data_IF_860084726474
#
_entry.id   IF_860084726474
#
_cell.length_a   1.000
_cell.length_b   1.000
_cell.length_c   1.000
_cell.angle_alpha   90.00
_cell.angle_beta   90.00
_cell.angle_gamma   90.00
#
_symmetry.space_group_name_H-M   'P 1'
#
loop_
_entity.id
_entity.type
_entity.pdbx_description
1 polymer ?
#
# COMPACT_ATOMS: atom_id res chain seq x y z
N UNK A 1 27.25 -3.62 -1.56
CA UNK A 1 27.45 -3.13 -0.57
C UNK A 1 29.00 -2.54 -0.29
N UNK A 2 29.57 -2.38 -1.37
CA UNK A 2 30.97 -1.09 -1.38
C UNK A 2 30.46 0.09 -1.27
N UNK A 3 29.44 0.13 -2.35
CA UNK A 3 28.61 1.52 -2.71
C UNK A 3 27.81 2.15 -1.27
N UNK A 4 27.53 1.07 -0.81
CA UNK A 4 26.55 1.74 0.60
C UNK A 4 27.66 1.39 1.86
N UNK A 5 28.35 0.80 2.21
CA UNK A 5 29.24 1.19 3.21
C UNK A 5 30.56 1.04 3.35
N UNK A 6 31.42 1.59 1.67
CA UNK A 6 32.11 1.83 1.47
C UNK A 6 33.42 1.20 1.86
N UNK A 7 34.69 1.86 2.47
CA UNK A 7 35.65 1.23 3.29
C UNK A 7 35.24 0.26 4.61
N UNK A 8 33.94 0.18 5.12
CA UNK A 8 33.25 -0.21 6.30
C UNK A 8 32.96 -1.44 5.88
N UNK A 9 32.54 -2.04 4.49
CA UNK A 9 31.88 -2.75 4.67
C UNK A 9 32.47 -4.52 5.23
N UNK A 10 33.82 -4.80 5.15
CA UNK A 10 34.21 -5.69 6.31
C UNK A 10 33.73 -5.95 7.44
N UNK A 11 33.83 -4.46 8.18
CA UNK A 11 33.64 -4.38 8.95
C UNK A 11 31.98 -4.44 9.82
N UNK A 12 31.79 -4.11 8.86
CA UNK A 12 29.81 -4.37 9.08
C UNK A 12 29.47 -5.91 8.83
N UNK A 13 29.97 -7.08 7.82
CA UNK A 13 29.95 -7.88 7.65
C UNK A 13 30.05 -8.79 8.77
N UNK A 14 31.67 -8.45 9.46
CA UNK A 14 32.39 -9.05 10.97
C UNK A 14 31.42 -9.07 12.03
N UNK A 15 30.97 -7.82 12.27
CA UNK A 15 30.08 -7.26 13.28
C UNK A 15 28.63 -8.06 13.21
N UNK A 16 27.91 -7.42 12.37
CA UNK A 16 26.97 -8.67 11.84
C UNK A 16 26.80 -8.92 9.95
N UNK A 17 26.57 -10.04 9.80
CA UNK A 17 26.81 -10.60 8.75
C UNK A 17 25.24 -10.65 7.97
N UNK A 18 24.07 -10.29 9.04
CA UNK A 18 22.98 -10.01 8.28
C UNK A 18 22.24 -8.30 8.22
N UNK A 19 22.93 -7.52 8.25
CA UNK A 19 22.71 -5.80 8.32
C UNK A 19 22.95 -5.63 7.03
N UNK A 20 22.79 -6.46 6.10
CA UNK A 20 22.97 -5.94 4.73
C UNK A 20 21.44 -6.93 3.77
N UNK A 21 21.33 -7.81 4.62
CA UNK A 21 20.03 -8.27 4.11
C UNK A 21 18.62 -7.35 3.18
N UNK A 22 18.58 -6.40 3.69
CA UNK A 22 17.39 -5.17 2.78
C UNK A 22 18.37 -5.04 1.40
N UNK A 23 19.72 -5.06 1.13
CA UNK A 23 20.43 -5.11 0.19
C UNK A 23 20.18 -6.32 -0.56
N UNK A 24 20.78 -7.58 -0.26
CA UNK A 24 21.60 -8.50 -1.02
C UNK A 24 20.00 -9.46 -0.66
N UNK A 25 19.10 -9.40 0.07
CA UNK A 25 18.23 -10.55 0.21
C UNK A 25 18.69 -11.32 1.23
N UNK A 26 18.26 -12.04 2.25
CA UNK A 26 17.91 -13.25 3.06
C UNK A 26 19.11 -14.26 2.59
N UNK A 27 18.69 -14.81 1.07
CA UNK A 27 19.47 -16.31 1.11
C UNK A 27 21.01 -15.97 0.50
N UNK A 28 21.23 -14.83 0.07
CA UNK A 28 22.76 -14.18 -0.44
C UNK A 28 23.40 -14.22 1.02
N UNK A 29 22.89 -13.39 2.26
CA UNK A 29 23.35 -13.18 3.25
C UNK A 29 23.70 -14.19 4.46
N UNK A 30 22.69 -15.11 4.09
CA UNK A 30 22.72 -16.29 5.02
C UNK A 30 23.65 -17.15 4.56
N UNK A 31 24.21 -17.19 3.15
CA UNK A 31 25.21 -18.10 2.73
C UNK A 31 26.71 -17.51 2.93
N UNK A 32 27.04 -16.33 3.11
CA UNK A 32 27.71 -15.24 3.19
C UNK A 32 28.45 -15.58 5.03
N UNK A 33 26.67 -15.27 5.83
CA UNK A 33 27.11 -15.73 6.91
C UNK A 33 27.89 -16.73 7.25
N UNK A 34 27.34 -18.09 6.78
CA UNK A 34 27.95 -19.56 7.27
C UNK A 34 29.36 -19.93 7.09
N UNK A 35 29.15 -19.17 5.72
CA UNK A 35 30.86 -18.96 5.24
C UNK A 35 31.94 -18.85 6.24
N UNK A 36 31.61 -17.43 6.81
CA UNK A 36 32.17 -16.74 7.92
C UNK A 36 32.20 -17.10 8.75
N UNK A 37 31.36 -18.62 9.59
CA UNK A 37 31.52 -19.16 10.59
C UNK A 37 30.23 -18.82 11.83
N UNK A 38 29.08 -18.53 11.16
CA UNK A 38 28.12 -17.64 12.08
C UNK A 38 27.42 -19.36 12.44
N UNK A 39 27.03 -19.53 13.48
CA UNK A 39 26.49 -20.47 14.04
C UNK A 39 24.87 -20.77 13.46
N UNK A 40 24.50 -22.02 12.81
CA UNK A 40 23.32 -22.49 12.22
C UNK A 40 21.93 -21.85 12.89
N UNK A 41 21.84 -21.95 14.20
CA UNK A 41 20.79 -21.60 14.97
C UNK A 41 21.06 -20.34 16.35
N UNK A 42 21.96 -19.37 15.49
CA UNK A 42 22.50 -17.81 16.08
C UNK A 42 20.89 -17.16 15.87
N UNK A 43 20.97 -16.30 16.74
CA UNK A 43 19.49 -15.51 17.07
C UNK A 43 19.09 -14.70 16.53
N UNK A 44 20.67 -14.06 15.53
CA UNK A 44 20.37 -12.81 14.79
C UNK A 44 20.04 -13.81 13.23
N UNK A 45 20.71 -14.94 13.12
CA UNK A 45 20.40 -15.58 11.91
C UNK A 45 18.76 -15.78 11.99
N UNK A 46 18.01 -16.83 13.21
CA UNK A 46 16.90 -16.85 13.56
C UNK A 46 15.88 -15.87 13.23
N UNK A 47 16.39 -14.38 13.93
CA UNK A 47 15.73 -13.40 13.63
C UNK A 47 15.66 -13.13 12.08
N UNK A 48 16.23 -13.23 11.61
CA UNK A 48 16.19 -12.87 9.56
C UNK A 48 15.59 -13.73 8.73
N UNK A 49 15.76 -15.16 9.43
CA UNK A 49 15.30 -16.58 8.61
C UNK A 49 13.87 -16.23 9.15
N UNK A 50 13.37 -15.64 9.88
CA UNK A 50 11.81 -15.42 10.52
C UNK A 50 10.98 -14.66 10.08
N UNK A 51 11.67 -13.56 9.63
CA UNK A 51 10.99 -12.15 9.01
C UNK A 51 11.18 -12.81 7.82
N UNK A 52 12.02 -12.82 6.71
CA UNK A 52 12.38 -13.50 5.57
C UNK A 52 11.19 -14.46 5.54
N UNK A 53 10.72 -15.47 5.97
CA UNK A 53 9.72 -16.31 6.39
C UNK A 53 8.54 -15.59 6.13
N UNK A 54 8.21 -14.98 6.80
CA UNK A 54 6.81 -14.35 6.76
C UNK A 54 6.93 -13.27 5.47
N UNK A 55 7.93 -12.93 4.97
CA UNK A 55 7.13 -11.73 3.66
C UNK A 55 7.33 -13.00 2.98
N UNK A 56 7.74 -13.76 2.56
CA UNK A 56 7.62 -14.90 1.64
C UNK A 56 6.21 -15.47 1.97
N UNK A 57 5.82 -15.59 2.69
CA UNK A 57 4.43 -16.23 3.07
C UNK A 57 3.31 -15.31 2.78
N UNK A 58 3.47 -13.99 2.99
CA UNK A 58 2.68 -12.81 2.97
C UNK A 58 2.55 -12.59 1.07
N UNK A 59 3.95 -12.78 0.20
CA UNK A 59 3.75 -12.72 -1.00
C UNK A 59 3.29 -14.26 -1.90
N UNK A 60 3.55 -15.23 -1.51
CA UNK A 60 2.77 -16.21 -2.53
C UNK A 60 1.24 -16.00 -2.00
N UNK A 61 0.87 -15.47 -1.49
CA UNK A 61 -0.86 -15.09 -0.96
C UNK A 61 -1.32 -13.51 -1.33
N UNK A 62 -0.22 -12.68 -1.96
CA UNK A 62 -0.73 -11.36 -1.57
C UNK A 62 -1.20 -10.85 -0.71
N UNK A 63 -1.14 -11.07 0.76
CA UNK A 63 -1.79 -11.13 1.81
C UNK A 63 -0.74 -9.97 3.03
N UNK A 64 -1.18 -9.29 3.60
CA UNK A 64 -0.47 -8.78 4.72
C UNK A 64 0.06 -9.49 5.50
N UNK A 65 -0.55 -10.47 6.39
CA UNK A 65 -0.12 -11.11 6.96
C UNK A 65 0.35 -12.99 6.74
N UNK A 66 0.23 -13.61 7.60
CA UNK A 66 0.51 -15.24 7.50
C UNK A 66 0.11 -15.94 8.56
N UNK A 67 -0.73 -16.51 8.63
CA UNK A 67 -0.43 -18.05 9.60
C UNK A 67 0.70 -18.84 10.06
N UNK A 68 1.14 -19.42 11.28
CA UNK A 68 1.88 -19.58 12.01
C UNK A 68 2.42 -20.70 11.32
N UNK A 69 1.17 -21.84 10.89
CA UNK A 69 1.40 -22.84 9.70
C UNK A 69 2.44 -22.17 8.78
N UNK A 70 1.98 -21.19 7.74
CA UNK A 70 2.88 -20.79 6.76
C UNK A 70 4.08 -20.52 6.81
N UNK A 71 4.06 -19.81 7.95
CA UNK A 71 5.75 -18.93 8.14
C UNK A 71 6.84 -20.42 8.78
N UNK A 72 6.55 -21.14 9.70
CA UNK A 72 7.21 -22.04 9.88
C UNK A 72 7.40 -23.12 8.97
N UNK A 73 6.64 -23.48 7.51
CA UNK A 73 7.00 -24.72 7.02
C UNK A 73 7.68 -23.32 6.05
N UNK A 74 7.56 -22.42 5.72
CA UNK A 74 8.99 -21.56 5.07
C UNK A 74 10.49 -21.13 5.85
N UNK A 75 10.66 -21.76 7.14
CA UNK A 75 11.35 -21.56 7.65
C UNK A 75 12.18 -22.61 8.02
N UNK A 76 11.32 -23.71 7.75
CA UNK A 76 11.46 -25.07 7.39
C UNK A 76 12.75 -25.23 6.07
N UNK A 77 12.09 -24.56 5.25
CA UNK A 77 12.96 -24.61 3.77
C UNK A 77 14.32 -23.35 4.00
N UNK A 78 13.71 -22.15 4.81
CA UNK A 78 15.14 -21.45 4.93
C UNK A 78 16.58 -21.92 6.15
N UNK A 79 15.85 -22.94 6.61
CA UNK A 79 16.67 -22.73 7.85
C UNK A 79 16.31 -24.59 8.16
N UNK A 80 17.22 -25.42 6.87
CA UNK A 80 16.74 -26.91 7.32
C UNK A 80 17.84 -28.12 8.54
N UNK A 81 18.58 -26.98 8.81
CA UNK A 81 19.71 -27.81 9.78
C UNK A 81 19.11 -27.76 11.40
N UNK A 82 18.06 -26.64 11.42
CA UNK A 82 17.23 -26.04 12.57
C UNK A 82 16.22 -27.04 13.06
N UNK A 83 16.12 -27.30 14.26
CA UNK A 83 14.76 -27.85 14.74
C UNK A 83 13.94 -27.46 14.58
N UNK A 84 12.78 -27.62 14.24
CA UNK A 84 11.49 -27.11 14.54
C UNK A 84 11.13 -26.28 15.67
N UNK A 85 11.46 -27.09 17.23
CA UNK A 85 11.49 -26.12 18.20
C UNK A 85 11.69 -24.89 18.41
N UNK A 86 13.40 -24.85 17.51
CA UNK A 86 14.34 -23.59 17.78
C UNK A 86 13.27 -22.69 17.16
N UNK A 87 13.01 -22.93 15.52
CA UNK A 87 12.03 -22.28 14.49
C UNK A 87 11.12 -21.96 15.16
N UNK A 88 10.36 -22.07 16.35
CA UNK A 88 8.93 -22.18 16.75
C UNK A 88 9.38 -20.73 17.57
N UNK A 89 10.92 -21.05 18.53
CA UNK A 89 10.79 -20.16 19.47
C UNK A 89 11.16 -19.06 18.78
N UNK A 90 12.40 -18.79 17.52
CA UNK A 90 12.51 -18.14 16.97
C UNK A 90 11.22 -16.83 16.52
N UNK A 91 9.92 -17.68 15.84
CA UNK A 91 8.41 -16.83 15.90
C UNK A 91 8.24 -16.23 17.01
N UNK A 92 7.75 -16.96 18.24
CA UNK A 92 7.72 -15.97 19.49
C UNK A 92 8.34 -15.18 20.16
N UNK A 93 9.87 -15.50 19.90
CA UNK A 93 10.50 -14.79 20.07
C UNK A 93 11.07 -13.06 19.85
N UNK A 94 10.60 -13.12 18.33
CA UNK A 94 10.98 -12.23 17.32
C UNK A 94 9.34 -11.34 17.49
N UNK A 95 8.19 -11.87 17.75
CA UNK A 95 7.03 -11.25 18.08
C UNK A 95 7.02 -10.13 19.48
N UNK A 96 7.81 -10.90 20.37
CA UNK A 96 7.75 -10.16 21.51
C UNK A 96 8.55 -8.72 21.51
N UNK A 97 9.78 -8.90 20.55
CA UNK A 97 10.73 -7.88 20.22
C UNK A 97 10.29 -6.52 19.86
N UNK A 98 8.90 -6.90 19.13
CA UNK A 98 7.93 -6.07 18.08
C UNK A 98 8.50 -5.48 16.62
N UNK A 99 9.63 -6.60 16.03
CA UNK A 99 9.53 -6.70 14.56
C UNK A 99 8.63 -7.46 13.87
N UNK A 100 7.90 -8.12 14.73
CA UNK A 100 6.62 -8.73 14.00
C UNK A 100 5.32 -8.72 14.58
N UNK A 101 4.05 -8.09 14.70
CA UNK A 101 3.06 -8.20 15.17
C UNK A 101 1.77 -9.50 14.95
N UNK A 102 1.97 -10.13 16.07
CA UNK A 102 0.89 -11.35 16.53
C UNK A 102 -0.78 -10.87 16.58
N UNK A 103 -1.92 -11.17 15.98
CA UNK A 103 -2.83 -10.85 16.31
C UNK A 103 -3.70 -12.18 16.24
N UNK A 104 -3.95 -12.29 17.09
CA UNK A 104 -4.89 -13.87 17.06
C UNK A 104 -3.82 -15.39 16.40
N UNK A 105 -3.85 -15.91 14.94
CA UNK A 105 -3.40 -16.69 14.55
C UNK A 105 -2.37 -16.21 13.49
N UNK A 106 -2.82 -14.99 13.18
CA UNK A 106 -2.27 -13.90 11.96
C UNK A 106 -0.64 -13.11 12.57
N UNK A 107 0.17 -13.44 11.84
CA UNK A 107 1.47 -12.57 12.16
C UNK A 107 2.12 -11.85 11.12
N UNK A 108 2.28 -10.83 11.47
CA UNK A 108 2.32 -9.49 10.08
C UNK A 108 3.55 -8.99 10.43
N UNK A 109 4.32 -8.52 9.34
CA UNK A 109 5.30 -7.08 9.30
C UNK A 109 5.11 -6.02 10.24
N UNK A 110 5.87 -5.78 11.10
CA UNK A 110 5.33 -4.41 11.97
C UNK A 110 4.67 -3.03 10.95
N UNK A 111 5.53 -2.95 10.04
CA UNK A 111 5.32 -1.73 8.94
C UNK A 111 3.68 -1.91 8.35
N UNK A 112 3.44 -3.21 7.72
CA UNK A 112 1.98 -3.61 7.42
C UNK A 112 0.83 -3.22 8.21
N UNK A 113 1.14 -4.14 9.38
CA UNK A 113 0.04 -3.64 10.50
C UNK A 113 -0.09 -2.66 10.48
N UNK A 114 0.70 -1.47 11.18
CA UNK A 114 0.43 -0.16 11.41
C UNK A 114 -0.42 0.35 9.90
N UNK A 115 0.09 0.40 8.89
CA UNK A 115 -0.42 0.70 7.37
C UNK A 115 -2.05 0.45 7.32
N UNK A 116 -2.18 -1.18 7.39
CA UNK A 116 -3.45 -1.74 7.85
C UNK A 116 -4.37 -0.90 8.50
N UNK A 117 -3.93 -0.77 10.18
CA UNK A 117 -4.78 -0.19 11.02
C UNK A 117 -5.02 1.38 10.81
N UNK A 118 -3.90 2.14 10.04
CA UNK A 118 -4.20 3.57 9.94
C UNK A 118 -5.05 3.93 8.39
N UNK A 119 -5.18 2.73 7.40
CA UNK A 119 -5.92 2.73 6.25
C UNK A 119 -7.40 2.76 6.87
N UNK A 120 -7.72 1.55 8.01
CA UNK A 120 -8.87 0.96 8.52
C UNK A 120 -9.66 1.70 9.26
N UNK A 121 -8.81 2.87 9.68
CA UNK A 121 -8.97 4.24 10.62
C UNK A 121 -9.95 5.23 10.11
N UNK A 122 -9.21 5.26 8.67
CA UNK A 122 -9.27 6.58 8.11
C UNK A 122 -10.49 6.07 6.95
N UNK A 123 -10.83 4.87 6.65
CA UNK A 123 -12.15 4.37 6.31
C UNK A 123 -13.01 4.30 6.93
N UNK A 124 -12.72 3.72 8.26
CA UNK A 124 -14.24 4.12 9.32
C UNK A 124 -14.31 5.46 9.46
N UNK A 125 -13.74 6.52 9.82
CA UNK A 125 -13.77 7.72 10.09
C UNK A 125 -14.69 8.27 8.59
N UNK A 126 -14.09 8.14 7.50
CA UNK A 126 -14.46 8.54 6.52
C UNK A 126 -15.87 7.97 6.01
N UNK A 127 -16.55 6.41 5.66
CA UNK A 127 -17.73 5.73 5.68
C UNK A 127 -18.74 6.16 6.83
N UNK A 128 -18.27 6.72 8.23
CA UNK A 128 -19.25 6.66 9.39
C UNK A 128 -19.78 8.52 9.20
N UNK A 129 -18.93 9.12 8.48
CA UNK A 129 -19.23 10.66 8.51
C UNK A 129 -20.85 10.37 8.01
N UNK A 130 -21.62 11.85 7.96
CA UNK A 130 -23.03 12.23 7.60
C UNK A 130 -23.07 12.75 6.44
N UNK A 131 -24.14 12.10 5.02
CA UNK A 131 -23.96 12.56 3.66
C UNK A 131 -24.42 13.80 3.96
N UNK A 132 -23.71 14.90 2.72
CA UNK A 132 -23.64 16.40 2.63
C UNK A 132 -24.13 16.92 1.53
N UNK A 133 -24.57 17.95 1.67
CA UNK A 133 -25.22 18.36 0.19
C UNK A 133 -25.69 17.86 -1.08
N UNK A 134 -26.96 16.63 -0.53
CA UNK A 134 -27.62 15.97 -1.11
C UNK A 134 -28.36 16.89 -2.36
N UNK A 135 -29.45 17.79 -1.52
CA UNK A 135 -29.81 18.57 -2.24
C UNK A 135 -29.18 19.25 -3.81
N UNK A 136 -27.95 19.79 -3.00
CA UNK A 136 -26.96 20.82 -4.10
C UNK A 136 -26.13 20.08 -5.31
N UNK A 137 -26.26 18.81 -4.91
CA UNK A 137 -25.77 17.41 -6.00
C UNK A 137 -26.52 17.02 -6.78
N UNK A 138 -28.13 17.08 -5.93
CA UNK A 138 -28.84 16.17 -7.36
C UNK A 138 -29.19 17.38 -8.06
N UNK A 139 -29.52 18.81 -7.71
CA UNK A 139 -29.42 20.10 -8.47
C UNK A 139 -28.43 19.98 -9.90
N UNK A 140 -27.40 19.97 -9.06
CA UNK A 140 -25.95 20.43 -10.11
C UNK A 140 -26.23 18.80 -11.30
N UNK A 141 -26.12 17.39 -10.64
CA UNK A 141 -26.85 16.45 -11.30
C UNK A 141 -27.59 16.57 -12.51
N UNK A 142 -28.54 17.25 -12.55
CA UNK A 142 -29.51 17.62 -13.53
C UNK A 142 -29.29 18.81 -14.39
N UNK A 143 -28.60 19.66 -13.75
CA UNK A 143 -28.19 20.33 -14.68
C UNK A 143 -26.80 20.01 -15.55
N UNK A 144 -26.36 19.12 -15.21
CA UNK A 144 -24.96 18.13 -15.46
C UNK A 144 -25.72 17.54 -16.68
N UNK A 145 -26.20 16.80 -16.86
CA UNK A 145 -27.03 15.82 -17.83
C UNK A 145 -27.94 16.35 -19.15
N UNK A 146 -28.34 17.84 -18.64
CA UNK A 146 -29.11 18.94 -19.51
C UNK A 146 -28.08 19.39 -20.27
N UNK A 147 -27.17 19.98 -19.56
CA UNK A 147 -26.32 20.53 -20.60
C UNK A 147 -25.14 20.00 -21.27
N UNK A 148 -24.84 18.68 -20.60
CA UNK A 148 -24.40 17.51 -21.72
C UNK A 148 -24.87 16.53 -22.61
N UNK A 149 -26.08 16.38 -22.42
CA UNK A 149 -27.40 15.89 -23.32
C UNK A 149 -26.77 14.43 -23.25
N UNK A 150 -26.65 13.72 -22.27
CA UNK A 150 -26.14 12.74 -21.32
C UNK A 150 -27.31 12.65 -20.66
N UNK A 151 -27.80 10.99 -20.76
CA UNK A 151 -28.83 10.63 -19.47
C UNK A 151 -27.63 9.21 -19.09
N UNK A 152 -27.41 8.87 -17.86
CA UNK A 152 -26.84 8.25 -16.87
C UNK A 152 -27.22 6.90 -16.78
N UNK A 153 -26.76 5.68 -16.65
CA UNK A 153 -27.79 4.62 -16.62
C UNK A 153 -27.73 4.82 -14.99
N UNK A 154 -28.88 3.80 -14.13
CA UNK A 154 -29.64 4.57 -12.99
C UNK A 154 -28.13 4.34 -12.02
N UNK A 155 -27.19 3.16 -12.22
CA UNK A 155 -26.29 2.52 -11.58
C UNK A 155 -25.01 3.83 -11.83
N UNK A 156 -24.81 4.57 -13.02
CA UNK A 156 -24.06 5.75 -12.89
C UNK A 156 -24.35 6.81 -12.18
N UNK A 157 -25.64 6.94 -12.24
CA UNK A 157 -26.32 8.12 -11.56
C UNK A 157 -26.39 7.92 -9.90
N UNK A 158 -26.43 6.70 -9.64
CA UNK A 158 -26.30 6.21 -7.84
C UNK A 158 -24.64 6.91 -7.85
N UNK A 159 -23.96 6.64 -8.54
CA UNK A 159 -22.47 6.66 -8.56
C UNK A 159 -22.00 8.37 -7.95
N UNK A 160 -22.70 8.98 -9.21
CA UNK A 160 -22.58 10.74 -9.50
C UNK A 160 -23.47 10.98 -7.57
N UNK A 161 -24.36 10.51 -7.47
CA UNK A 161 -25.28 11.17 -6.62
C UNK A 161 -24.17 10.28 -4.66
N UNK A 162 -23.18 9.51 -4.96
CA UNK A 162 -22.42 9.01 -3.81
C UNK A 162 -21.41 10.26 -3.78
N UNK A 163 -21.07 11.53 -4.08
CA UNK A 163 -20.50 12.86 -4.08
C UNK A 163 -21.05 12.67 -2.70
N UNK A 164 -22.41 12.26 -1.77
CA UNK A 164 -22.66 12.66 -0.58
C UNK A 164 -21.85 12.44 0.34
N UNK A 165 -21.39 10.96 0.02
CA UNK A 165 -20.57 10.45 1.45
C UNK A 165 -19.39 10.62 0.66
N UNK A 166 -18.30 10.76 2.14
CA UNK A 166 -16.76 11.06 2.08
C UNK A 166 -15.68 9.92 1.58
N UNK A 167 -16.60 8.59 1.49
CA UNK A 167 -15.80 8.09 0.35
C UNK A 167 -16.64 7.14 -0.40
N UNK A 168 -16.92 6.92 -1.26
CA UNK A 168 -17.51 6.32 -2.62
C UNK A 168 -16.32 5.05 -3.29
N UNK A 169 -16.37 3.15 -3.81
CA UNK A 169 -15.90 2.57 -4.83
C UNK A 169 -16.83 2.41 -6.03
N UNK A 170 -16.53 2.86 -6.95
CA UNK A 170 -17.13 2.99 -8.19
C UNK A 170 -16.48 1.60 -8.89
N UNK A 171 -17.30 0.23 -9.50
CA UNK A 171 -16.49 -0.59 -9.51
C UNK A 171 -17.39 -1.10 -11.03
N UNK A 172 -16.89 -2.01 -12.11
CA UNK A 172 -17.74 -2.36 -13.37
C UNK A 172 -16.57 -2.65 -14.18
N UNK A 173 -16.90 -3.76 -15.15
CA UNK A 173 -16.33 -4.24 -16.17
C UNK A 173 -15.97 -3.12 -17.23
N UNK A 174 -15.08 -4.08 -18.21
CA UNK A 174 -14.95 -2.84 -19.32
C UNK A 174 -15.98 -2.48 -20.38
N UNK A 175 -15.98 -1.47 -20.33
CA UNK A 175 -17.01 -1.08 -21.53
C UNK A 175 -18.31 -0.49 -21.08
N UNK A 176 -18.36 -0.31 -19.51
CA UNK A 176 -19.68 0.00 -18.57
C UNK A 176 -19.58 1.18 -18.51
N UNK A 177 -18.76 2.29 -19.05
CA UNK A 177 -18.68 3.65 -19.08
C UNK A 177 -18.48 4.22 -17.27
N UNK A 178 -17.39 3.76 -17.01
CA UNK A 178 -16.92 3.98 -15.90
C UNK A 178 -15.89 5.69 -16.38
N UNK A 179 -15.58 6.09 -17.75
CA UNK A 179 -14.87 7.12 -17.71
C UNK A 179 -15.99 8.45 -17.70
N UNK A 180 -17.04 8.07 -18.44
CA UNK A 180 -18.11 8.60 -18.65
C UNK A 180 -18.59 9.47 -17.21
N UNK A 181 -18.88 7.76 -16.42
CA UNK A 181 -19.09 8.50 -14.63
C UNK A 181 -18.17 9.27 -13.88
N UNK A 182 -16.91 8.89 -14.22
CA UNK A 182 -15.97 9.73 -13.41
C UNK A 182 -15.98 10.99 -14.16
N UNK A 183 -16.08 11.89 -15.04
CA UNK A 183 -16.16 12.67 -15.82
C UNK A 183 -17.50 13.29 -15.33
N UNK A 184 -18.60 12.51 -15.49
CA UNK A 184 -20.00 13.22 -14.32
C UNK A 184 -19.44 14.17 -12.94
N UNK A 185 -18.60 12.56 -12.05
CA UNK A 185 -18.52 12.86 -10.83
C UNK A 185 -18.10 13.95 -10.52
N UNK A 186 -16.89 14.36 -11.54
CA UNK A 186 -15.36 15.03 -11.12
C UNK A 186 -16.42 16.45 -11.94
N UNK A 187 -17.58 16.87 -13.00
CA UNK A 187 -18.07 17.74 -13.20
C UNK A 187 -19.06 18.48 -12.30
N UNK A 188 -19.95 17.56 -11.93
CA UNK A 188 -20.64 17.82 -10.63
C UNK A 188 -19.93 18.01 -9.38
N UNK A 189 -19.20 17.64 -8.73
CA UNK A 189 -18.00 18.02 -7.84
C UNK A 189 -17.77 19.46 -8.03
N UNK A 190 -17.32 19.20 -9.14
CA UNK A 190 -16.89 21.20 -9.42
C UNK A 190 -17.76 22.16 -9.32
N UNK A 191 -19.21 21.65 -9.80
CA UNK A 191 -20.29 22.59 -9.85
C UNK A 191 -21.03 22.80 -8.34
N UNK A 192 -20.73 22.05 -7.01
CA UNK A 192 -21.12 21.79 -6.01
C UNK A 192 -19.80 22.33 -4.98
N UNK A 193 -18.45 22.43 -5.44
CA UNK A 193 -17.76 23.06 -4.68
C UNK A 193 -16.05 23.53 -5.56
N UNK A 194 -16.89 24.54 -5.78
CA UNK A 194 -15.86 25.33 -6.96
C UNK A 194 -14.37 25.42 -6.86
N UNK A 195 -14.41 26.07 -5.96
CA UNK A 195 -12.93 26.42 -4.81
C UNK A 195 -11.98 25.51 -4.43
N UNK A 196 -12.81 23.90 -4.21
CA UNK A 196 -11.70 22.62 -3.93
C UNK A 196 -11.16 22.46 -5.29
N UNK A 197 -9.90 21.63 -4.64
CA UNK A 197 -9.07 21.14 -5.80
C UNK A 197 -9.71 19.85 -5.70
N UNK A 198 -9.34 19.41 -7.19
CA UNK A 198 -9.54 17.90 -7.66
C UNK A 198 -8.10 17.26 -7.73
N UNK A 199 -7.69 15.99 -6.98
CA UNK A 199 -6.47 15.33 -7.23
C UNK A 199 -6.71 14.19 -8.09
N UNK A 200 -6.75 13.91 -8.98
CA UNK A 200 -6.67 12.75 -9.76
C UNK A 200 -5.73 11.78 -9.68
N UNK A 201 -5.01 10.57 -9.26
CA UNK A 201 -4.29 9.62 -9.21
C UNK A 201 -4.07 8.45 -9.70
N UNK A 202 -3.09 7.70 -10.30
CA UNK A 202 -3.30 6.28 -10.48
C UNK A 202 -1.75 5.74 -10.28
N UNK A 203 -2.07 4.40 -10.37
CA UNK A 203 -0.53 3.75 -9.49
C UNK A 203 1.00 3.89 -10.75
N UNK A 204 0.24 4.05 -12.04
CA UNK A 204 1.43 4.16 -13.12
C UNK A 204 1.06 5.15 -13.88
N UNK A 205 2.38 5.41 -14.66
CA UNK A 205 2.09 6.68 -15.33
C UNK A 205 1.34 6.59 -16.88
N UNK A 206 1.06 5.47 -17.40
CA UNK A 206 0.24 4.75 -18.49
C UNK A 206 -1.03 5.05 -17.56
N UNK A 207 -1.69 4.38 -16.88
CA UNK A 207 -3.01 4.80 -16.11
C UNK A 207 -3.14 6.61 -15.82
N UNK A 208 -2.27 7.25 -15.51
CA UNK A 208 -2.75 8.81 -14.66
C UNK A 208 -2.79 9.23 -16.00
N UNK A 209 -1.75 8.70 -17.30
CA UNK A 209 -2.17 9.85 -18.37
C UNK A 209 -3.38 9.21 -19.36
N UNK A 210 -3.98 8.35 -19.07
CA UNK A 210 -5.04 7.60 -19.93
C UNK A 210 -6.32 8.39 -18.57
N UNK A 211 -6.30 8.57 -17.27
CA UNK A 211 -7.37 9.28 -16.67
C UNK A 211 -7.20 10.65 -17.28
N UNK A 212 -6.37 11.36 -17.27
CA UNK A 212 -6.06 12.84 -17.34
C UNK A 212 -6.84 12.66 -19.59
N UNK A 213 -6.55 12.05 -20.27
CA UNK A 213 -7.41 12.24 -21.49
C UNK A 213 -8.39 12.02 -21.49
N UNK A 214 -9.19 10.74 -20.81
CA UNK A 214 -10.29 10.78 -20.39
C UNK A 214 -11.31 12.19 -19.23
N UNK A 215 -10.89 12.60 -18.91
CA UNK A 215 -11.85 13.43 -17.65
C UNK A 215 -11.52 14.95 -18.50
N UNK A 216 -10.21 15.37 -18.71
CA UNK A 216 -9.65 16.42 -19.55
C UNK A 216 -9.07 17.12 -18.08
N UNK A 217 -8.67 16.64 -16.95
CA UNK A 217 -8.25 16.93 -15.75
C UNK A 217 -7.03 16.44 -15.92
N UNK A 218 -6.40 17.22 -15.37
CA UNK A 218 -4.79 16.98 -14.51
C UNK A 218 -4.72 15.76 -13.48
N UNK A 219 -3.83 14.28 -14.54
CA UNK A 219 -3.57 13.47 -13.15
C UNK A 219 -1.90 13.32 -13.17
N UNK A 220 -2.17 12.36 -12.01
CA UNK A 220 -0.51 12.04 -11.79
C UNK A 220 -0.48 10.89 -11.32
N UNK A 221 0.88 10.22 -10.94
CA UNK A 221 1.17 9.08 -10.16
C UNK A 221 1.04 9.38 -9.14
N UNK A 222 0.24 7.89 -7.79
CA UNK A 222 0.27 8.39 -6.65
C UNK A 222 1.46 8.71 -6.26
N UNK A 223 2.53 8.07 -6.20
CA UNK A 223 4.14 8.16 -5.69
C UNK A 223 4.05 10.15 -6.13
N UNK A 224 3.43 10.51 -7.28
CA UNK A 224 4.26 12.02 -7.58
C UNK A 224 3.32 12.98 -6.76
N UNK A 225 2.49 12.49 -6.97
CA UNK A 225 1.10 13.53 -6.03
C UNK A 225 1.67 13.27 -3.97
N UNK A 226 1.86 12.42 -3.79
CA UNK A 226 2.36 12.18 -2.27
C UNK A 226 3.56 12.51 -2.05
N UNK A 227 4.09 12.88 -3.25
CA UNK A 227 5.56 13.23 -3.00
C UNK A 227 6.60 12.03 -2.78
N UNK A 228 5.94 11.45 -3.18
CA UNK A 228 6.76 10.20 -2.15
C UNK A 228 8.20 9.57 -3.01
N UNK A 229 9.46 9.64 -2.88
CA UNK A 229 10.69 9.24 -3.07
C UNK A 229 11.25 7.49 -2.64
N UNK A 230 11.49 7.00 -3.60
CA UNK A 230 12.37 6.09 -2.76
C UNK A 230 13.28 6.22 -1.72
N UNK A 231 13.16 5.52 -0.95
CA UNK A 231 14.26 5.29 0.56
C UNK A 231 15.00 5.03 0.49
N UNK A 232 16.70 5.35 0.75
CA UNK A 232 17.87 5.41 -0.14
C UNK A 232 17.80 3.90 0.86
N UNK A 233 17.55 3.28 1.51
CA UNK A 233 17.75 1.95 2.11
C UNK A 233 16.61 1.02 2.27
N UNK A 234 15.73 1.01 1.81
CA UNK A 234 14.68 0.13 2.25
C UNK A 234 13.90 0.05 0.87
N UNK A 235 12.89 -1.03 0.79
CA UNK A 235 11.81 -1.22 -0.37
C UNK A 235 10.89 -0.43 0.02
N UNK A 236 10.96 1.14 0.64
CA UNK A 236 9.98 1.44 0.87
C UNK A 236 9.95 2.92 0.50
N UNK A 237 9.25 4.27 0.79
CA UNK A 237 9.06 5.29 0.05
C UNK A 237 9.32 6.21 1.46
N UNK A 238 9.74 7.25 0.89
CA UNK A 238 9.82 8.73 2.01
C UNK A 238 9.03 10.00 1.87
N UNK A 239 8.08 10.15 2.17
CA UNK A 239 7.51 11.54 2.04
C UNK A 239 8.51 12.46 2.34
N UNK A 240 8.53 13.52 0.69
CA UNK A 240 9.60 14.54 0.57
C UNK A 240 9.03 15.70 0.33
N UNK A 241 7.83 16.38 0.60
CA UNK A 241 7.32 17.26 -0.15
C UNK A 241 5.97 18.17 0.68
N UNK A 242 5.29 18.63 0.60
CA UNK A 242 4.05 19.41 0.84
C UNK A 242 2.90 18.15 0.24
N UNK A 243 2.53 17.87 1.25
CA UNK A 243 1.00 16.99 0.27
C UNK A 243 0.04 18.43 -0.06
N UNK A 244 -0.78 18.01 -1.56
CA UNK A 244 -1.63 18.96 -1.85
C UNK A 244 -3.12 18.93 -1.19
N UNK A 245 -3.22 20.24 -0.43
CA UNK A 245 -4.60 19.95 0.26
C UNK A 245 -5.57 19.92 -0.74
N UNK A 246 -6.08 19.22 -0.92
CA UNK A 246 -7.28 18.72 -2.01
C UNK A 246 -8.91 18.41 -1.56
N UNK A 247 -9.77 18.95 -1.69
CA UNK A 247 -11.34 18.48 -1.37
C UNK A 247 -11.43 17.13 -1.53
N UNK A 248 -11.31 16.95 -3.30
CA UNK A 248 -11.19 15.70 -4.03
C UNK A 248 -10.03 14.75 -4.21
N UNK A 249 -10.33 13.15 -4.00
CA UNK A 249 -9.38 12.38 -4.38
C UNK A 249 -9.86 11.26 -5.26
N UNK A 250 -9.38 11.17 -6.14
CA UNK A 250 -9.97 10.50 -7.59
C UNK A 250 -8.32 9.04 -7.96
N UNK A 251 -8.82 8.03 -7.68
CA UNK A 251 -8.05 7.09 -7.38
C UNK A 251 -8.26 6.00 -8.31
N UNK A 252 -7.68 5.99 -9.84
CA UNK A 252 -8.06 4.95 -10.93
C UNK A 252 -7.13 3.15 -10.65
N UNK A 253 -7.53 2.39 -10.62
CA UNK A 253 -7.15 1.19 -10.73
C UNK A 253 -6.23 0.63 -9.67
N UNK A 254 -7.33 1.07 -8.63
CA UNK A 254 -7.16 0.54 -7.26
C UNK A 254 -6.58 -0.92 -7.45
N UNK A 255 -6.85 -1.70 -8.05
CA UNK A 255 -6.57 -3.38 -7.84
C UNK A 255 -4.55 -3.63 -7.69
N UNK A 256 -4.22 -2.54 -8.07
CA UNK A 256 -3.01 -2.24 -8.27
C UNK A 256 -2.32 -1.46 -7.51
N UNK A 257 -2.92 -1.17 -6.60
CA UNK A 257 -2.25 -0.09 -5.53
C UNK A 257 -2.14 -1.00 -3.74
N UNK A 258 -0.70 -0.71 -3.47
CA UNK A 258 -0.20 -1.31 -2.32
C UNK A 258 -0.90 -0.47 -1.34
N UNK A 259 -1.38 -1.69 -0.08
CA UNK A 259 -1.34 -1.12 0.97
C UNK A 259 -0.78 -0.12 1.58
N UNK A 260 0.54 0.31 1.46
CA UNK A 260 1.28 1.40 2.09
C UNK A 260 1.17 2.69 1.20
N UNK A 261 0.88 2.43 -0.14
CA UNK A 261 0.77 3.52 -1.22
C UNK A 261 -0.41 4.19 -0.97
N UNK A 262 -1.51 3.51 -0.68
CA UNK A 262 -3.14 3.44 -0.07
C UNK A 262 -3.04 4.39 0.76
N UNK A 263 -2.36 4.03 2.13
CA UNK A 263 -2.25 4.70 3.27
C UNK A 263 -1.65 6.10 2.98
N UNK A 264 -0.67 6.44 2.20
CA UNK A 264 -0.23 7.60 1.95
C UNK A 264 -0.90 8.17 1.21
N UNK A 265 -1.54 7.94 0.24
CA UNK A 265 -2.59 8.23 -0.63
C UNK A 265 -4.07 9.19 0.38
N UNK A 266 -4.59 8.64 1.79
CA UNK A 266 -5.51 8.85 2.04
C UNK A 266 -5.41 9.46 3.39
N UNK A 267 -3.75 9.85 3.55
CA UNK A 267 -3.28 10.66 4.81
C UNK A 267 -2.91 12.34 4.83
#
# INVERSE_FOLDING_TARGET
LVETYGNETIHVLENNPYKPVPILGFAVMDQIALAMGEPVDSERRMTCATIEALHIACQKTGSMCAEESAILARMAALTPQVSAERQKESLDDVAKVYAIVKQGKYYYDKDDFLAERKMSAKIVELASAEPIKEREIEDAFIKWQKENAIILSPRQAEAVRNLKYRISIVTGGPGTGKTTCLRAIMDVYHMVWPDEHILLMAPTGLAAKRMAESTGMNSSTIHKACGLIPANNSSGFTAQGDCTICGFIGIDEMSMVGEHLFAYAID
#
